data_IF_698453818551
#
_entry.id   IF_698453818551
#
_cell.length_a   1.000
_cell.length_b   1.000
_cell.length_c   1.000
_cell.angle_alpha   90.00
_cell.angle_beta   90.00
_cell.angle_gamma   90.00
#
_symmetry.space_group_name_H-M   'P 1'
#
loop_
_entity.id
_entity.type
_entity.pdbx_description
1 polymer ?
#
# COMPACT_ATOMS: atom_id res chain seq x y z
N UNK A 1 1.09 -3.17 -12.43
CA UNK A 1 0.55 -3.25 -13.83
C UNK A 1 1.59 -2.17 -14.46
N UNK A 2 1.24 -2.71 -15.80
CA UNK A 2 1.86 -2.96 -16.96
C UNK A 2 2.31 -1.66 -17.23
N UNK A 3 4.07 -1.45 -17.47
CA UNK A 3 4.88 -0.28 -18.33
C UNK A 3 3.87 0.88 -18.50
N UNK A 4 4.29 1.86 -18.58
CA UNK A 4 3.62 3.01 -19.15
C UNK A 4 2.09 3.78 -19.09
N UNK A 5 1.66 3.20 -17.95
CA UNK A 5 0.20 3.29 -17.78
C UNK A 5 0.21 4.71 -16.55
N UNK A 6 1.23 5.13 -16.24
CA UNK A 6 1.15 6.45 -15.71
C UNK A 6 1.10 6.38 -14.21
N UNK A 7 1.32 5.16 -13.41
CA UNK A 7 1.64 5.06 -12.08
C UNK A 7 2.58 6.11 -11.82
N UNK A 8 3.64 6.30 -12.40
CA UNK A 8 4.80 7.49 -11.94
C UNK A 8 3.72 9.03 -11.76
N UNK A 9 3.11 8.61 -12.33
CA UNK A 9 2.25 10.03 -12.97
C UNK A 9 1.55 10.47 -11.72
N UNK A 10 0.69 9.08 -10.87
CA UNK A 10 -0.35 8.93 -9.90
C UNK A 10 0.38 9.02 -8.62
N UNK A 11 1.91 8.67 -8.68
CA UNK A 11 2.49 9.23 -7.34
C UNK A 11 3.31 10.58 -7.38
N UNK A 12 3.33 11.54 -8.70
CA UNK A 12 3.65 12.52 -8.82
C UNK A 12 2.27 13.37 -7.76
N UNK A 13 1.23 13.13 -8.59
CA UNK A 13 -0.28 13.51 -8.02
C UNK A 13 -0.45 13.45 -6.44
N UNK A 14 -0.43 12.16 -6.06
CA UNK A 14 -0.11 12.14 -4.66
C UNK A 14 0.81 13.28 -4.06
N UNK A 15 1.73 13.07 -4.51
CA UNK A 15 3.08 14.09 -3.72
C UNK A 15 2.72 15.75 -3.64
N UNK A 16 1.81 16.23 -4.66
CA UNK A 16 1.57 17.69 -4.62
C UNK A 16 0.41 18.20 -3.99
N UNK A 17 -0.25 17.11 -3.12
CA UNK A 17 -0.76 17.63 -1.85
C UNK A 17 0.01 18.04 -0.54
N UNK A 18 0.76 17.91 -0.36
CA UNK A 18 1.98 18.07 0.48
C UNK A 18 3.58 18.98 -0.29
N UNK A 19 3.40 18.53 -1.32
CA UNK A 19 5.20 19.77 -2.25
C UNK A 19 5.23 19.51 -3.47
N UNK A 20 6.55 19.14 -3.81
CA UNK A 20 6.99 18.94 -4.89
C UNK A 20 6.89 18.02 -5.48
N UNK A 21 6.94 17.32 -6.23
CA UNK A 21 7.47 15.65 -7.04
C UNK A 21 9.47 15.51 -6.52
N UNK A 22 9.70 16.44 -5.84
CA UNK A 22 10.56 15.96 -4.97
C UNK A 22 11.02 15.19 -3.79
N UNK A 23 9.23 15.11 -3.49
CA UNK A 23 8.82 14.19 -2.44
C UNK A 23 9.34 12.68 -2.99
N UNK A 24 9.02 12.63 -4.29
CA UNK A 24 8.74 11.10 -4.88
C UNK A 24 10.37 10.59 -5.12
N UNK A 25 10.96 9.68 -4.56
CA UNK A 25 11.96 8.94 -4.06
C UNK A 25 12.14 7.56 -5.31
N UNK A 26 13.38 7.29 -6.18
CA UNK A 26 13.13 5.97 -6.43
C UNK A 26 13.64 4.86 -5.68
N UNK A 27 13.02 3.69 -5.45
CA UNK A 27 13.00 2.40 -4.99
C UNK A 27 14.49 1.47 -4.70
N UNK A 28 15.11 2.58 -5.03
CA UNK A 28 16.85 2.16 -5.03
C UNK A 28 17.60 2.53 -3.97
N UNK A 29 17.11 2.06 -2.96
CA UNK A 29 17.38 2.19 -1.58
C UNK A 29 17.63 1.25 -0.83
N UNK A 30 19.01 1.39 0.59
CA UNK A 30 18.94 0.20 1.59
C UNK A 30 18.03 0.55 2.45
N UNK A 31 17.89 -0.78 3.62
CA UNK A 31 16.80 -0.92 4.36
C UNK A 31 16.80 0.36 5.79
N UNK A 32 18.49 0.73 6.23
CA UNK A 32 18.43 1.94 7.02
C UNK A 32 18.31 3.49 5.91
N UNK A 33 18.02 3.34 5.16
CA UNK A 33 18.14 4.88 3.74
C UNK A 33 16.28 4.59 4.35
N UNK A 34 15.86 3.72 4.37
CA UNK A 34 14.10 3.75 4.21
C UNK A 34 13.70 4.12 5.30
N UNK A 35 13.99 3.38 6.42
CA UNK A 35 13.26 3.36 8.25
C UNK A 35 14.06 4.80 8.69
N UNK A 36 15.22 5.23 8.12
CA UNK A 36 15.60 7.04 8.52
C UNK A 36 14.60 7.49 7.75
N UNK A 37 14.51 7.63 6.39
CA UNK A 37 13.39 8.66 5.51
C UNK A 37 12.06 8.20 6.14
N UNK A 38 11.60 6.80 6.54
CA UNK A 38 9.85 6.98 6.85
C UNK A 38 9.90 7.88 8.56
N UNK A 39 10.99 7.94 9.24
CA UNK A 39 11.14 8.67 10.69
C UNK A 39 10.98 10.26 10.25
N UNK A 40 12.28 10.63 9.43
CA UNK A 40 12.06 11.49 9.23
C UNK A 40 10.66 12.05 8.64
N UNK A 41 9.96 11.35 7.88
CA UNK A 41 8.74 11.98 7.34
C UNK A 41 8.04 11.51 8.53
N UNK A 42 7.43 10.70 9.31
CA UNK A 42 7.21 10.30 10.25
C UNK A 42 5.46 10.16 9.80
N UNK A 43 4.73 10.98 9.57
CA UNK A 43 3.02 11.31 9.69
C UNK A 43 2.81 11.80 8.16
N UNK A 44 4.19 11.93 6.87
CA UNK A 44 3.85 12.43 5.63
C UNK A 44 4.29 11.23 5.07
N UNK A 45 3.76 10.80 3.76
CA UNK A 45 3.82 9.50 3.01
C UNK A 45 5.19 9.50 2.45
N UNK A 46 5.51 8.52 2.63
CA UNK A 46 6.79 7.98 1.92
C UNK A 46 6.48 7.58 0.61
N UNK A 47 6.65 8.59 -1.11
CA UNK A 47 6.85 8.00 -1.85
C UNK A 47 7.94 7.49 -2.54
N UNK A 48 8.04 6.16 -3.18
CA UNK A 48 8.66 5.56 -3.58
C UNK A 48 8.55 4.76 -5.26
N UNK A 49 9.34 5.49 -5.94
CA UNK A 49 8.84 5.20 -7.92
C UNK A 49 9.67 3.48 -8.05
N UNK A 50 9.13 2.97 -8.76
CA UNK A 50 9.70 1.65 -8.97
C UNK A 50 10.56 1.01 -8.34
N UNK A 51 9.43 -0.31 -7.82
CA UNK A 51 9.91 -1.35 -6.92
C UNK A 51 10.74 -2.32 -7.84
N UNK A 52 10.94 -2.30 -9.07
CA UNK A 52 12.14 -3.20 -9.86
C UNK A 52 13.38 -2.44 -9.70
N UNK A 53 13.67 -1.13 -8.77
CA UNK A 53 14.56 -0.64 -8.73
C UNK A 53 15.57 -0.93 -7.49
N UNK A 54 14.39 -1.47 -6.52
CA UNK A 54 14.95 -2.40 -5.31
C UNK A 54 15.64 -3.69 -5.58
N UNK A 55 16.26 -4.45 -4.59
CA UNK A 55 17.22 -5.68 -4.41
C UNK A 55 15.56 -6.09 -3.76
N UNK A 56 15.01 -7.14 -4.86
CA UNK A 56 13.93 -8.10 -4.72
C UNK A 56 13.92 -8.67 -3.75
N UNK A 57 15.45 -9.13 -3.28
CA UNK A 57 15.06 -10.14 -1.88
C UNK A 57 15.31 -8.80 -0.52
N UNK A 58 15.34 -7.97 -0.53
CA UNK A 58 15.09 -6.72 0.60
C UNK A 58 13.44 -6.07 0.71
N UNK A 59 12.94 -6.06 -0.39
CA UNK A 59 11.06 -5.84 -0.97
C UNK A 59 10.56 -6.41 0.16
N UNK A 60 10.55 -7.66 0.93
CA UNK A 60 9.41 -8.35 1.75
C UNK A 60 9.84 -7.83 3.13
N UNK A 61 11.41 -7.99 3.46
CA UNK A 61 11.89 -7.31 4.42
C UNK A 61 11.61 -5.53 4.67
N UNK A 62 11.70 -4.63 3.74
CA UNK A 62 11.10 -3.64 3.84
C UNK A 62 9.43 -3.20 4.25
N UNK A 63 8.63 -3.91 3.72
CA UNK A 63 7.03 -4.28 3.99
C UNK A 63 6.73 -5.01 5.12
N UNK A 64 7.90 -5.44 5.88
CA UNK A 64 7.63 -5.88 7.01
C UNK A 64 7.77 -5.32 8.12
N UNK A 65 9.22 -4.35 7.75
CA UNK A 65 9.38 -3.38 8.24
C UNK A 65 9.21 -2.30 8.69
N UNK A 66 8.42 -1.61 7.27
CA UNK A 66 7.90 -0.38 7.32
C UNK A 66 6.26 -0.45 8.23
N UNK A 67 5.52 -1.41 7.73
CA UNK A 67 4.34 -1.47 7.80
C UNK A 67 4.82 -2.11 9.81
N UNK A 68 5.98 -2.57 10.45
CA UNK A 68 5.91 -2.35 11.91
C UNK A 68 6.13 -0.57 12.68
N UNK A 69 6.27 0.31 11.53
CA UNK A 69 6.35 1.58 12.39
C UNK A 69 7.38 1.44 13.32
N UNK A 70 8.81 0.98 13.60
CA UNK A 70 9.94 1.42 14.22
C UNK A 70 11.12 0.66 13.34
N UNK A 71 12.18 1.61 13.43
CA UNK A 71 13.25 0.47 12.95
C UNK A 71 14.16 -0.35 13.91
N UNK A 72 14.98 -1.69 13.65
CA UNK A 72 15.76 -2.37 13.99
C UNK A 72 15.98 -2.01 15.29
N UNK A 73 15.92 -2.33 16.52
CA UNK A 73 16.71 -2.60 17.29
C UNK A 73 18.29 -2.03 17.18
N UNK A 74 18.90 -1.85 18.08
CA UNK A 74 20.81 -1.85 17.88
C UNK A 74 21.30 -1.51 19.06
N UNK A 75 22.17 -2.30 19.16
CA UNK A 75 23.19 -2.46 20.46
C UNK A 75 24.40 -1.11 20.48
N UNK A 76 25.04 -0.57 20.84
CA UNK A 76 26.06 -0.16 21.06
C UNK A 76 26.87 -0.21 22.55
N UNK A 77 27.97 0.77 22.50
CA UNK A 77 28.73 -0.02 23.70
C UNK A 77 28.38 0.89 25.01
N UNK A 78 27.80 1.70 24.55
CA UNK A 78 26.93 2.80 25.11
C UNK A 78 25.85 1.55 26.20
N UNK A 79 25.06 1.15 25.68
CA UNK A 79 24.34 0.85 25.51
C UNK A 79 22.91 0.35 24.82
N UNK A 80 21.84 0.84 24.74
CA UNK A 80 20.63 0.49 22.96
C UNK A 80 21.06 1.83 22.41
N UNK A 81 21.08 1.89 21.20
CA UNK A 81 20.92 2.83 20.19
C UNK A 81 19.34 3.61 20.55
N UNK A 82 19.09 4.57 19.71
CA UNK A 82 17.97 5.28 19.79
C UNK A 82 17.10 4.33 18.47
N UNK A 83 16.07 3.59 18.76
CA UNK A 83 14.68 3.31 17.99
C UNK A 83 14.46 4.61 16.99
N UNK A 84 13.93 4.57 16.03
CA UNK A 84 13.33 5.60 15.29
C UNK A 84 11.90 4.65 15.08
N UNK A 85 10.79 5.47 15.04
CA UNK A 85 9.35 5.33 15.03
C UNK A 85 9.11 6.16 13.88
N UNK A 86 7.81 5.42 13.14
CA UNK A 86 6.90 6.59 12.10
C UNK A 86 5.17 6.04 12.12
N UNK A 87 4.69 6.57 11.80
CA UNK A 87 2.98 6.53 11.55
C UNK A 87 2.67 6.98 9.80
N UNK A 88 3.51 6.85 8.79
CA UNK A 88 2.80 6.97 7.89
C UNK A 88 2.36 5.92 6.52
N UNK A 89 2.53 5.85 5.74
CA UNK A 89 1.75 4.74 4.51
C UNK A 89 3.03 5.74 3.44
N UNK A 90 3.59 3.80 2.99
CA UNK A 90 4.23 4.09 2.04
C UNK A 90 3.43 3.85 0.40
N UNK A 91 3.22 5.09 -0.81
CA UNK A 91 3.02 4.51 -1.51
C UNK A 91 4.36 4.18 -3.09
N UNK A 92 3.93 3.29 -3.35
CA UNK A 92 4.80 2.64 -4.61
C UNK A 92 4.56 2.50 -5.84
N UNK A 93 5.12 2.60 -6.79
CA UNK A 93 4.87 2.10 -8.17
C UNK A 93 5.56 0.44 -8.05
N UNK A 94 4.84 -0.21 -9.46
CA UNK A 94 5.73 -1.25 -9.78
C UNK A 94 5.02 -2.08 -11.09
N UNK A 95 5.74 -3.20 -11.35
CA UNK A 95 4.80 -4.08 -12.37
C UNK A 95 4.16 -5.07 -12.17
N UNK A 96 5.14 -5.74 -10.82
CA UNK A 96 4.50 -7.01 -10.47
C UNK A 96 4.34 -6.21 -8.39
N UNK A 97 3.06 -7.06 -8.10
CA UNK A 97 2.63 -6.28 -6.90
C UNK A 97 3.63 -6.61 -5.78
N UNK A 98 3.38 -5.95 -5.19
CA UNK A 98 4.45 -6.59 -3.42
C UNK A 98 3.95 -7.46 -2.90
N UNK A 99 2.40 -8.20 -3.11
CA UNK A 99 1.98 -9.15 -2.26
C UNK A 99 2.74 -10.16 -2.72
N UNK A 100 3.34 -10.33 -3.76
CA UNK A 100 4.04 -11.27 -4.60
C UNK A 100 5.01 -12.21 -4.08
N UNK A 101 5.78 -10.76 -3.79
CA UNK A 101 7.01 -10.40 -3.37
C UNK A 101 6.93 -10.84 -1.17
N UNK A 102 5.57 -10.98 -1.08
CA UNK A 102 5.65 -10.84 0.39
C UNK A 102 4.60 -12.35 1.10
N UNK A 103 4.37 -13.02 -0.43
CA UNK A 103 3.51 -14.56 0.28
C UNK A 103 4.15 -14.86 0.68
N UNK A 104 5.40 -15.17 0.37
CA UNK A 104 6.17 -16.07 1.76
C UNK A 104 6.37 -16.16 3.00
N UNK A 105 5.96 -14.91 3.56
CA UNK A 105 5.49 -14.64 5.13
C UNK A 105 4.39 -14.25 5.25
N UNK A 106 2.75 -15.56 5.67
CA UNK A 106 1.86 -15.61 5.85
C UNK A 106 1.23 -14.28 6.51
N UNK A 107 1.81 -13.32 7.15
CA UNK A 107 1.52 -11.94 7.76
C UNK A 107 1.50 -10.62 6.81
N UNK A 108 2.98 -10.70 5.97
CA UNK A 108 3.22 -9.32 4.61
C UNK A 108 1.84 -9.19 3.90
N UNK A 109 1.44 -9.61 3.46
CA UNK A 109 0.25 -9.77 2.31
C UNK A 109 -0.80 -8.96 3.00
N UNK A 110 -1.25 -9.47 4.23
CA UNK A 110 -2.24 -8.31 4.78
C UNK A 110 -1.85 -6.85 5.24
N UNK A 111 -0.74 -6.08 4.86
CA UNK A 111 -0.28 -5.27 5.16
C UNK A 111 -0.23 -4.21 3.90
N UNK A 112 -0.62 -4.68 2.65
CA UNK A 112 -0.47 -4.17 1.35
C UNK A 112 -2.08 -4.15 1.02
N UNK A 113 -1.94 -2.90 0.37
CA UNK A 113 -3.18 -2.41 -0.33
C UNK A 113 -2.87 -2.59 -2.03
N UNK A 114 -3.18 -3.27 -2.71
CA UNK A 114 -2.44 -3.11 -4.46
C UNK A 114 -3.68 -2.54 -5.17
N UNK A 115 -2.87 -1.92 -5.94
CA UNK A 115 -4.25 -0.91 -7.21
C UNK A 115 -3.33 -1.61 -8.15
N UNK A 116 -4.08 -2.64 -9.09
CA UNK A 116 -3.52 -2.88 -10.55
C UNK A 116 -3.79 -2.66 -11.54
N UNK A 117 -4.80 -1.68 -11.03
CA UNK A 117 -5.79 -1.16 -12.92
C UNK A 117 -4.80 -0.12 -12.88
N UNK A 118 -5.20 0.78 -14.70
CA UNK A 118 -4.45 1.27 -14.77
C UNK A 118 -4.97 2.84 -14.14
N UNK A 119 -4.33 4.00 -13.61
CA UNK A 119 -4.36 4.84 -12.93
C UNK A 119 -5.25 6.25 -13.67
N UNK A 120 -5.27 5.96 -15.15
CA UNK A 120 -5.60 7.16 -15.89
C UNK A 120 -6.61 6.23 -16.81
N UNK A 121 -7.91 6.23 -17.04
CA UNK A 121 -8.37 5.50 -18.54
C UNK A 121 -9.09 6.38 -19.06
N UNK A 122 -8.99 5.99 -20.66
CA UNK A 122 -9.70 7.07 -21.36
C UNK A 122 -9.12 8.84 -21.58
N UNK A 123 -7.76 8.88 -20.88
CA UNK A 123 -7.57 10.06 -21.15
C UNK A 123 -6.40 10.57 -22.44
N UNK A 124 -6.46 11.49 -23.09
CA UNK A 124 -5.18 12.46 -23.81
C UNK A 124 -3.98 12.80 -23.42
N UNK A 125 -3.47 12.87 -24.49
CA UNK A 125 -2.34 14.09 -24.34
C UNK A 125 -2.55 15.13 -23.84
N UNK A 126 -3.32 16.36 -24.35
CA UNK A 126 -3.86 17.41 -23.33
C UNK A 126 -3.55 17.20 -21.81
N UNK A 127 -4.95 16.60 -21.51
CA UNK A 127 -4.77 16.05 -20.28
C UNK A 127 -3.27 15.41 -19.04
N UNK A 128 -2.73 15.04 -19.69
CA UNK A 128 -1.69 14.65 -19.34
C UNK A 128 -0.58 16.37 -19.17
N UNK A 129 -0.83 17.27 -20.31
CA UNK A 129 -0.21 18.29 -20.36
C UNK A 129 -0.74 19.43 -19.16
N UNK A 130 -1.73 19.36 -19.32
CA UNK A 130 -2.45 20.19 -18.17
C UNK A 130 -1.91 19.57 -16.83
N UNK A 131 -2.39 18.53 -16.91
CA UNK A 131 -1.86 17.90 -15.11
C UNK A 131 -0.38 18.30 -14.99
N UNK A 132 0.53 18.44 -16.02
CA UNK A 132 2.17 18.67 -15.42
C UNK A 132 2.49 19.97 -15.40
N UNK A 133 1.52 20.72 -16.03
CA UNK A 133 1.44 21.88 -15.61
C UNK A 133 1.16 22.67 -14.32
N UNK A 134 -0.05 21.68 -13.76
CA UNK A 134 -0.77 21.79 -12.40
C UNK A 134 0.04 21.19 -11.47
N UNK A 135 0.55 19.94 -11.75
CA UNK A 135 1.90 19.84 -11.04
C UNK A 135 2.90 20.48 -10.76
N UNK A 136 3.90 20.98 -11.28
CA UNK A 136 4.49 22.32 -11.29
C UNK A 136 4.34 23.67 -11.08
N UNK A 137 3.09 23.89 -10.82
CA UNK A 137 2.71 25.44 -10.11
C UNK A 137 1.84 25.15 -8.98
N UNK A 138 1.19 25.05 -9.24
CA UNK A 138 0.28 24.03 -7.88
C UNK A 138 0.25 22.86 -6.92
N UNK A 139 0.93 23.30 -5.70
CA UNK A 139 1.59 21.77 -4.97
C UNK A 139 1.65 22.62 -3.60
N UNK A 140 1.48 21.60 -2.40
CA UNK A 140 1.49 21.36 -1.75
C UNK A 140 0.23 22.61 -0.50
N UNK A 141 -1.07 22.55 -1.21
CA UNK A 141 -1.63 23.46 -0.46
C UNK A 141 -3.03 22.84 0.24
N UNK A 142 -3.30 21.47 -0.55
CA UNK A 142 -4.54 20.46 -0.45
C UNK A 142 -4.54 19.68 1.31
N UNK A 143 -2.79 19.60 1.12
CA UNK A 143 -2.42 19.07 2.60
C UNK A 143 -2.78 20.14 3.75
N UNK A 144 -2.45 20.92 3.29
CA UNK A 144 -2.21 21.94 4.70
C UNK A 144 -4.04 22.25 4.83
N UNK A 145 -4.47 22.75 3.98
CA UNK A 145 -6.42 23.50 4.35
C UNK A 145 -7.47 21.97 4.83
N UNK A 146 -6.39 20.47 4.36
CA UNK A 146 -7.45 19.16 4.74
C UNK A 146 -7.33 19.41 6.43
N UNK A 147 -5.91 19.81 6.71
CA UNK A 147 -5.41 19.34 8.04
C UNK A 147 -5.69 20.62 8.94
N UNK A 148 -5.91 21.93 8.47
CA UNK A 148 -6.48 23.14 9.09
C UNK A 148 -8.08 23.02 9.33
N UNK A 149 -9.09 22.47 8.34
CA UNK A 149 -10.36 22.07 8.83
C UNK A 149 -10.30 20.77 9.74
N UNK A 150 -9.70 19.68 9.52
CA UNK A 150 -9.71 18.20 10.23
C UNK A 150 -9.52 18.80 11.70
N UNK A 151 -8.39 19.21 12.04
CA UNK A 151 -8.23 19.88 13.52
C UNK A 151 -9.17 20.92 14.03
N UNK A 152 -10.05 21.67 13.15
CA UNK A 152 -10.98 22.47 13.91
C UNK A 152 -12.12 21.78 14.24
N UNK A 153 -12.18 20.57 13.08
CA UNK A 153 -13.71 19.87 13.22
C UNK A 153 -13.44 18.47 13.89
N UNK A 154 -12.49 18.12 14.58
CA UNK A 154 -12.07 16.51 14.74
C UNK A 154 -13.05 15.71 15.68
N UNK A 155 -13.39 16.52 16.68
CA UNK A 155 -14.50 15.72 17.62
C UNK A 155 -15.60 15.30 16.76
N UNK A 156 -16.43 16.48 15.56
CA UNK A 156 -17.29 16.16 14.92
C UNK A 156 -17.37 14.82 13.99
N UNK A 157 -16.19 14.91 13.28
CA UNK A 157 -15.60 13.99 11.98
C UNK A 157 -15.23 12.83 12.64
N UNK A 158 -14.48 12.63 13.86
CA UNK A 158 -13.80 10.59 14.19
C UNK A 158 -15.03 10.40 14.50
N UNK A 159 -16.28 10.32 14.70
CA UNK A 159 -17.13 9.33 15.08
C UNK A 159 -17.71 8.56 13.58
N UNK A 160 -17.47 9.31 12.23
CA UNK A 160 -17.69 8.62 11.39
C UNK A 160 -16.14 8.15 10.72
N UNK A 161 -15.66 8.42 11.00
CA UNK A 161 -14.36 7.27 10.84
C UNK A 161 -14.56 5.49 11.92
N UNK A 162 -15.26 5.35 12.50
CA UNK A 162 -15.64 4.35 13.56
C UNK A 162 -16.63 4.00 13.05
N UNK A 163 -17.57 4.27 12.12
CA UNK A 163 -18.98 3.92 11.28
C UNK A 163 -18.27 3.21 10.18
N UNK A 164 -17.19 3.52 9.58
CA UNK A 164 -16.56 2.84 8.10
C UNK A 164 -15.47 1.75 9.14
N UNK A 165 -14.78 1.44 10.17
CA UNK A 165 -13.95 0.48 10.46
C UNK A 165 -15.26 -0.16 10.93
N UNK A 166 -16.41 -0.49 11.43
CA UNK A 166 -17.61 -1.53 11.71
C UNK A 166 -18.07 -1.68 10.55
N UNK A 167 -18.22 -1.09 9.49
CA UNK A 167 -18.55 -1.34 8.29
C UNK A 167 -17.68 -2.71 7.95
N UNK A 168 -15.95 -2.02 7.61
CA UNK A 168 -15.71 -2.98 6.52
C UNK A 168 -14.78 -4.17 7.71
N UNK A 169 -15.01 -4.04 9.21
CA UNK A 169 -15.02 -5.27 9.63
C UNK A 169 -15.60 -6.27 10.46
N UNK A 170 -17.29 -5.64 9.50
CA UNK A 170 -18.31 -6.91 9.46
C UNK A 170 -18.18 -7.13 8.50
N UNK A 171 -17.74 -6.90 7.10
CA UNK A 171 -17.62 -8.02 5.80
C UNK A 171 -16.35 -8.59 5.95
N UNK A 172 -15.42 -8.25 6.90
CA UNK A 172 -14.17 -9.30 7.02
C UNK A 172 -14.67 -10.69 7.53
N UNK A 173 -15.64 -10.53 8.06
CA UNK A 173 -16.28 -12.20 8.55
C UNK A 173 -15.18 -12.92 9.75
N UNK A 174 -14.21 -12.37 10.07
CA UNK A 174 -13.55 -12.95 10.94
C UNK A 174 -12.71 -13.78 10.41
N UNK A 175 -12.46 -13.17 8.97
CA UNK A 175 -10.86 -13.67 8.33
C UNK A 175 -9.64 -12.54 8.94
N UNK A 176 -8.67 -13.23 9.06
CA UNK A 176 -7.78 -12.57 9.77
C UNK A 176 -7.02 -11.61 8.94
N UNK A 177 -6.41 -11.65 7.67
CA UNK A 177 -5.91 -10.84 6.27
C UNK A 177 -6.97 -9.68 6.52
N UNK A 178 -8.56 -10.11 5.86
CA UNK A 178 -9.34 -8.95 5.79
C UNK A 178 -9.90 -8.51 6.80
N UNK A 179 -9.23 -8.86 8.59
CA UNK A 179 -9.38 -7.49 9.19
C UNK A 179 -8.86 -6.67 9.36
N UNK A 180 -7.32 -6.82 9.05
CA UNK A 180 -6.18 -6.33 9.01
C UNK A 180 -6.48 -5.20 7.62
N UNK A 181 -6.82 -5.50 6.50
CA UNK A 181 -7.54 -4.71 5.74
C UNK A 181 -8.68 -3.84 5.70
N UNK A 182 -9.24 -3.91 6.16
CA UNK A 182 -10.45 -3.27 7.10
C UNK A 182 -10.02 -2.02 7.44
N UNK A 183 -9.18 -2.23 8.38
CA UNK A 183 -8.69 -0.68 9.19
C UNK A 183 -8.24 0.15 7.66
N UNK A 184 -7.27 -0.49 6.68
CA UNK A 184 -6.93 0.47 5.67
C UNK A 184 -8.24 1.38 5.43
N UNK A 185 -8.86 -0.10 4.41
CA UNK A 185 -9.96 0.72 3.89
C UNK A 185 -11.25 1.59 4.59
N UNK A 186 -11.90 1.73 5.55
CA UNK A 186 -11.96 2.87 6.53
C UNK A 186 -11.40 3.55 6.48
N UNK A 187 -9.55 4.14 6.67
CA UNK A 187 -8.83 4.90 6.42
C UNK A 187 -8.89 5.98 5.35
N UNK A 188 -9.25 5.42 4.44
CA UNK A 188 -8.95 5.32 2.56
C UNK A 188 -10.34 5.88 3.18
N UNK A 189 -11.30 5.29 3.02
CA UNK A 189 -12.74 5.78 2.75
C UNK A 189 -13.49 6.89 3.40
N UNK A 190 -12.63 6.75 4.62
CA UNK A 190 -12.68 8.01 5.56
C UNK A 190 -12.35 9.77 4.85
N UNK A 191 -11.14 9.07 4.63
CA UNK A 191 -10.44 10.64 3.87
C UNK A 191 -11.18 10.58 3.02
N UNK A 192 -11.51 10.05 1.51
CA UNK A 192 -12.02 10.00 0.39
C UNK A 192 -13.28 11.19 1.53
N UNK A 193 -14.45 10.56 1.98
CA UNK A 193 -15.58 11.38 2.62
C UNK A 193 -14.84 12.83 3.23
N UNK A 194 -13.73 12.71 3.97
CA UNK A 194 -13.60 14.14 4.34
C UNK A 194 -13.02 15.05 3.02
N UNK A 195 -12.70 14.50 2.36
CA UNK A 195 -11.98 14.91 0.37
C UNK A 195 -13.45 15.84 0.11
N UNK A 196 -14.51 14.97 0.03
CA UNK A 196 -16.06 15.39 -0.79
C UNK A 196 -16.61 16.56 0.19
N UNK A 197 -16.39 16.46 1.80
CA UNK A 197 -16.57 17.70 2.50
C UNK A 197 -16.11 18.68 2.56
N UNK A 198 -14.68 18.83 2.57
CA UNK A 198 -13.87 19.61 2.50
C UNK A 198 -13.63 20.57 0.88
N UNK A 199 -14.34 20.13 -0.05
CA UNK A 199 -13.09 20.56 -1.22
C UNK A 199 -14.42 20.55 -2.40
N UNK A 200 -15.43 19.67 -1.60
CA UNK A 200 -16.69 19.44 -2.83
C UNK A 200 -16.07 18.66 -4.20
N UNK A 201 -15.63 17.76 -3.88
CA UNK A 201 -14.88 16.58 -4.88
C UNK A 201 -15.94 15.49 -5.06
N UNK A 202 -16.32 15.52 -6.36
CA UNK A 202 -17.19 14.23 -6.85
C UNK A 202 -16.09 13.00 -7.11
N UNK A 203 -16.27 12.10 -5.91
CA UNK A 203 -15.43 10.83 -5.59
C UNK A 203 -16.59 9.86 -5.50
N UNK A 204 -16.59 9.04 -6.25
CA UNK A 204 -17.06 7.70 -5.88
C UNK A 204 -16.67 6.81 -5.11
N UNK A 205 -16.83 6.37 -4.00
CA UNK A 205 -16.75 5.91 -2.49
C UNK A 205 -16.76 4.27 -2.50
N UNK A 206 -17.85 4.03 -3.16
CA UNK A 206 -18.41 3.08 -3.61
C UNK A 206 -17.43 1.84 -4.01
N UNK A 207 -16.88 2.43 -5.18
CA UNK A 207 -15.60 2.10 -5.42
C UNK A 207 -14.48 1.22 -4.70
N UNK A 208 -14.43 1.88 -3.09
CA UNK A 208 -13.47 1.27 -1.74
C UNK A 208 -14.02 0.09 -1.63
N UNK A 209 -15.41 -0.03 -2.03
CA UNK A 209 -16.42 -1.20 -1.54
C UNK A 209 -16.57 -2.30 -2.26
N UNK A 210 -16.44 -2.05 -3.05
CA UNK A 210 -16.29 -3.21 -4.71
C UNK A 210 -14.97 -3.92 -4.44
N UNK A 211 -13.73 -2.71 -4.55
CA UNK A 211 -12.67 -3.13 -4.22
C UNK A 211 -12.15 -4.32 -3.28
N UNK A 212 -12.79 -3.97 -1.83
CA UNK A 212 -12.71 -4.24 -0.59
C UNK A 212 -13.36 -6.11 -0.85
N UNK A 213 -14.55 -6.51 -1.38
CA UNK A 213 -15.17 -7.42 -1.54
C UNK A 213 -14.80 -8.44 -2.61
N UNK A 214 -14.18 -7.81 -3.86
CA UNK A 214 -13.20 -8.22 -4.94
C UNK A 214 -12.24 -9.03 -4.01
N UNK A 215 -11.52 -8.82 -3.01
CA UNK A 215 -10.50 -8.93 -2.52
C UNK A 215 -10.42 -10.47 -1.56
N UNK A 216 -11.81 -9.74 -0.82
CA UNK A 216 -12.52 -11.03 -0.15
C UNK A 216 -12.93 -12.04 -0.50
N UNK A 217 -13.44 -11.74 -1.65
CA UNK A 217 -14.14 -13.28 -2.80
C UNK A 217 -12.07 -13.95 -2.91
N UNK A 218 -11.31 -13.27 -3.48
CA UNK A 218 -9.99 -13.80 -3.52
C UNK A 218 -9.59 -14.50 -2.64
N UNK A 219 -9.56 -14.00 -1.32
CA UNK A 219 -9.12 -14.54 -0.44
C UNK A 219 -9.48 -15.28 0.48
N UNK A 220 -11.03 -15.27 0.06
CA UNK A 220 -12.21 -16.95 0.42
C UNK A 220 -11.51 -17.86 -0.39
N UNK A 221 -10.99 -17.43 -1.64
CA UNK A 221 -10.89 -18.56 -3.02
C UNK A 221 -9.70 -19.07 -2.43
N UNK A 222 -8.27 -18.70 -1.98
CA UNK A 222 -7.17 -19.10 -1.56
C UNK A 222 -7.83 -19.36 0.13
N UNK A 223 -7.86 -21.11 -0.30
CA UNK A 223 -7.90 -22.38 0.92
C UNK A 223 -6.14 -22.85 0.87
N UNK A 224 -6.05 -22.70 2.41
CA UNK A 224 -4.15 -22.35 2.46
C UNK A 224 -4.06 -24.51 2.32
N UNK A 225 -4.77 -24.88 2.64
CA UNK A 225 -4.49 -26.93 2.24
C UNK A 225 -4.62 -27.22 0.88
N UNK A 226 -5.73 -26.02 0.35
CA UNK A 226 -5.67 -26.32 -1.38
C UNK A 226 -4.24 -25.85 -2.05
N UNK A 227 -3.87 -23.96 -1.53
CA UNK A 227 -2.55 -23.92 -1.99
C UNK A 227 -0.97 -24.54 -1.90
N UNK A 228 -1.31 -25.58 -0.69
CA UNK A 228 0.03 -26.47 0.12
C UNK A 228 -0.74 -28.00 -1.02
N UNK A 229 -1.86 -27.61 -1.22
CA UNK A 229 -2.09 -29.41 -1.65
C UNK A 229 -1.63 -29.15 -4.03
N UNK A 230 -1.43 -27.84 -4.22
CA UNK A 230 -1.34 -26.85 -5.60
C UNK A 230 0.51 -27.30 -5.86
N UNK A 231 0.61 -26.71 -4.20
CA UNK A 231 2.22 -26.50 -4.07
C UNK A 231 3.16 -28.05 -4.48
N UNK A 232 2.13 -28.80 -3.53
CA UNK A 232 2.82 -29.96 -3.35
C UNK A 232 2.92 -30.64 -5.20
N UNK A 233 2.04 -31.02 -5.44
CA UNK A 233 1.31 -31.18 -7.08
C UNK A 233 2.12 -30.84 -7.70
N UNK A 234 2.82 -29.42 -8.06
CA UNK A 234 3.15 -28.90 -8.58
C UNK A 234 4.81 -29.16 -8.75
N UNK A 235 5.09 -29.48 -7.27
CA UNK A 235 6.83 -29.92 -6.65
C UNK A 235 6.85 -31.09 -6.81
N UNK A 236 5.68 -32.28 -7.27
CA UNK A 236 6.07 -33.31 -7.84
C UNK A 236 6.00 -33.81 -9.15
N UNK A 237 5.28 -32.87 -9.76
CA UNK A 237 5.18 -32.73 -11.48
C UNK A 237 6.71 -32.22 -11.80
N UNK A 238 7.39 -31.45 -11.01
CA UNK A 238 8.44 -30.84 -11.81
C UNK A 238 9.99 -31.55 -10.74
N UNK A 239 9.36 -33.07 -10.03
CA UNK A 239 10.13 -33.92 -9.75
C UNK A 239 10.28 -35.21 -9.67
N UNK A 240 9.64 -35.43 -10.99
CA UNK A 240 8.51 -37.04 -10.99
C UNK A 240 9.54 -37.88 -11.09
N UNK A 241 11.19 -37.62 -11.33
CA UNK A 241 12.17 -38.53 -11.84
C UNK A 241 12.31 -38.88 -10.34
N UNK A 242 12.65 -38.35 -9.08
CA UNK A 242 12.95 -38.45 -7.65
C UNK A 242 11.59 -38.82 -6.75
N UNK A 243 10.34 -39.45 -7.62
CA UNK A 243 9.19 -40.28 -6.90
C UNK A 243 9.37 -41.41 -7.48
N UNK A 244 9.69 -42.28 -6.36
CA UNK A 244 10.08 -43.99 -6.10
C UNK A 244 8.32 -44.52 -6.40
N UNK A 245 8.22 -44.97 -7.87
CA UNK A 245 7.14 -46.10 -8.23
C UNK A 245 7.38 -47.01 -7.38
N UNK A 246 6.19 -47.98 -6.51
CA UNK A 246 6.26 -49.72 -6.41
C UNK A 246 5.83 -49.77 -7.72
N UNK A 247 4.74 -49.28 -8.43
CA UNK A 247 4.34 -49.68 -9.65
C UNK A 247 4.04 -49.24 -10.73
N UNK A 248 4.84 -49.60 -11.93
CA UNK A 248 4.92 -48.91 -13.23
C UNK A 248 3.52 -48.30 -13.64
N UNK A 249 3.46 -46.84 -14.00
CA UNK A 249 2.30 -46.61 -14.66
C UNK A 249 0.97 -47.19 -15.42
#
# INVERSE_FOLDING_TARGET
>A
GSTSTGKTTALKVAASVWGTNQLVNEFNATKVSVERKAAFLNSFPLLLDDSRKADERLLQSFVYTFSGGRSKGRGSVGGSQREYTWRNIMLTTGEVSLNEYASKAGGAAARIVSLNDSPFENVDHTFFTELYKGLETQYGAIGLEFLKQYQTRKKDLLPSFYQFKDFYMKKSQGNEVLTRLSLYYATVHYAGRLLKEFFNVNLNLELLDQLFDEIAEENKAIDKPKELLTEVLSYLDSNREGIYYDYAP
#
